data_IF_349277542011
#
_entry.id   IF_349277542011
#
_cell.length_a   1.000
_cell.length_b   1.000
_cell.length_c   1.000
_cell.angle_alpha   90.00
_cell.angle_beta   90.00
_cell.angle_gamma   90.00
#
_symmetry.space_group_name_H-M   'P 1'
#
loop_
_entity.id
_entity.type
_entity.pdbx_description
1 polymer ?
#
# COMPACT_ATOMS: atom_id res chain seq x y z
N UNK A 1 7.82 -1.64 -16.06
CA UNK A 1 7.16 -3.20 -16.04
C UNK A 1 6.44 -3.25 -15.47
N UNK A 2 4.80 -4.37 -15.72
CA UNK A 2 4.12 -5.01 -15.14
C UNK A 2 4.46 -6.03 -13.76
N UNK A 3 4.01 -6.26 -13.04
CA UNK A 3 3.68 -7.79 -12.84
C UNK A 3 2.62 -8.60 -13.40
N UNK A 4 2.77 -10.41 -13.54
CA UNK A 4 1.50 -11.12 -14.01
C UNK A 4 -0.21 -10.36 -13.53
N UNK A 5 0.17 -9.87 -12.50
CA UNK A 5 -1.18 -9.47 -12.26
C UNK A 5 -1.71 -7.88 -12.22
N UNK A 6 -0.66 -7.32 -13.12
CA UNK A 6 -0.92 -5.96 -13.40
C UNK A 6 -0.68 -4.70 -12.91
N UNK A 7 0.24 -5.24 -11.19
CA UNK A 7 1.08 -4.01 -10.78
C UNK A 7 2.22 -3.10 -11.69
N UNK A 8 2.19 -2.12 -12.06
CA UNK A 8 2.89 -1.08 -12.21
C UNK A 8 4.62 -1.34 -11.47
N UNK A 9 5.41 -1.85 -11.87
CA UNK A 9 6.87 -2.39 -10.99
C UNK A 9 7.52 -1.24 -11.66
N UNK A 10 7.90 -0.48 -10.48
CA UNK A 10 9.19 0.95 -10.79
C UNK A 10 10.52 0.45 -10.09
N UNK A 11 10.30 -0.07 -8.78
CA UNK A 11 11.47 -0.19 -7.97
C UNK A 11 10.56 -1.51 -6.76
N UNK A 12 11.78 -2.31 -6.39
CA UNK A 12 11.54 -3.53 -5.27
C UNK A 12 10.78 -2.21 -4.16
N UNK A 13 11.94 -1.44 -3.93
CA UNK A 13 11.26 -0.03 -2.64
C UNK A 13 9.98 0.47 -3.02
N UNK A 14 9.44 0.48 -1.82
CA UNK A 14 7.92 1.07 -2.09
C UNK A 14 6.96 1.07 -3.46
N UNK A 15 7.11 -0.39 -3.67
CA UNK A 15 6.68 -1.17 -5.28
C UNK A 15 4.83 0.01 -5.20
N UNK A 16 4.44 -0.27 -4.49
CA UNK A 16 2.70 0.15 -4.42
C UNK A 16 2.95 2.14 -4.50
N UNK A 17 3.48 2.51 -3.44
CA UNK A 17 3.69 4.03 -3.48
C UNK A 17 3.99 4.36 -4.65
N UNK A 18 5.08 3.45 -5.74
CA UNK A 18 5.41 4.04 -7.45
C UNK A 18 4.13 4.19 -7.89
N UNK A 19 3.60 2.88 -7.84
CA UNK A 19 2.35 2.30 -9.03
C UNK A 19 0.86 3.56 -8.16
N UNK A 20 0.49 4.31 -7.16
CA UNK A 20 0.10 5.25 -6.92
C UNK A 20 0.33 6.43 -6.99
N UNK A 21 1.45 6.59 -6.84
CA UNK A 21 2.20 7.98 -7.61
C UNK A 21 1.83 8.18 -9.08
N UNK A 22 2.39 7.45 -10.07
CA UNK A 22 1.44 7.16 -11.17
C UNK A 22 0.27 7.32 -11.68
N UNK A 23 -0.48 6.81 -11.17
CA UNK A 23 -1.73 6.80 -10.31
C UNK A 23 -2.31 7.96 -10.58
N UNK A 24 -1.96 8.98 -9.80
CA UNK A 24 -2.27 10.30 -9.20
C UNK A 24 -1.94 10.95 -10.49
N UNK A 25 -0.31 10.81 -10.55
CA UNK A 25 -0.61 12.05 -12.20
C UNK A 25 -1.30 11.84 -13.23
N UNK A 26 -1.58 10.39 -13.70
CA UNK A 26 -2.50 10.16 -14.61
C UNK A 26 -3.90 10.59 -14.21
N UNK A 27 -4.16 10.57 -12.64
CA UNK A 27 -5.36 11.37 -12.49
C UNK A 27 -5.73 12.94 -12.98
N UNK A 28 -4.63 13.56 -12.24
CA UNK A 28 -4.77 14.96 -12.33
C UNK A 28 -4.51 15.45 -13.99
N UNK A 29 -3.49 14.22 -14.70
CA UNK A 29 -3.32 14.85 -16.36
C UNK A 29 -4.92 14.97 -16.96
N UNK A 30 -5.70 13.51 -16.18
CA UNK A 30 -6.84 13.25 -16.94
C UNK A 30 -8.01 14.09 -16.88
N UNK A 31 -8.36 14.76 -15.35
CA UNK A 31 -9.23 15.61 -14.68
C UNK A 31 -9.00 17.15 -15.02
N UNK A 32 -7.93 17.15 -15.13
CA UNK A 32 -7.31 18.55 -15.16
C UNK A 32 -7.03 19.41 -15.97
N UNK A 33 -6.08 18.26 -17.20
CA UNK A 33 -5.81 18.62 -18.33
C UNK A 33 -6.68 17.96 -19.78
N UNK A 34 -7.71 16.89 -19.22
CA UNK A 34 -8.66 16.28 -20.15
C UNK A 34 -7.53 15.83 -21.40
N UNK A 35 -6.36 14.86 -20.65
CA UNK A 35 -5.04 13.83 -21.53
C UNK A 35 -5.79 12.89 -21.38
N UNK A 36 -6.07 11.86 -22.22
CA UNK A 36 -6.28 10.76 -22.61
C UNK A 36 -6.93 10.16 -21.20
N UNK A 37 -8.09 10.65 -20.83
CA UNK A 37 -8.85 10.92 -19.66
C UNK A 37 -9.86 9.42 -18.88
N UNK A 38 -9.85 8.48 -19.97
CA UNK A 38 -10.90 7.22 -19.73
C UNK A 38 -9.53 6.33 -19.56
N UNK A 39 -8.66 6.15 -20.81
CA UNK A 39 -7.78 5.62 -20.15
C UNK A 39 -6.46 5.72 -19.12
N UNK A 40 -6.46 6.85 -18.95
CA UNK A 40 -5.98 7.86 -17.98
C UNK A 40 -6.57 7.15 -16.73
N UNK A 41 -7.86 7.27 -16.39
CA UNK A 41 -8.82 7.07 -15.09
C UNK A 41 -8.35 5.51 -15.13
N UNK A 42 -9.03 4.90 -16.17
CA UNK A 42 -8.88 3.39 -15.90
C UNK A 42 -7.52 2.49 -15.32
N UNK A 43 -6.45 3.32 -16.21
CA UNK A 43 -5.44 2.81 -15.53
C UNK A 43 -4.94 3.09 -14.19
N UNK A 44 -5.67 4.49 -13.55
CA UNK A 44 -5.55 4.97 -12.07
C UNK A 44 -5.95 3.94 -10.95
N UNK A 45 -7.53 3.66 -11.77
CA UNK A 45 -8.30 3.02 -10.70
C UNK A 45 -7.90 1.42 -11.03
N UNK A 46 -7.06 1.27 -11.56
CA UNK A 46 -6.68 -0.31 -11.95
C UNK A 46 -5.57 -0.47 -10.68
N UNK A 47 -4.43 0.94 -10.47
CA UNK A 47 -3.63 0.42 -9.44
C UNK A 47 -3.58 0.76 -8.46
N UNK A 48 -4.59 1.87 -8.13
CA UNK A 48 -5.30 1.78 -6.37
C UNK A 48 -6.47 0.69 -6.37
N UNK A 49 -6.93 -0.24 -7.18
CA UNK A 49 -7.98 -1.39 -7.08
C UNK A 49 -7.03 -2.60 -6.55
N UNK A 50 -5.71 -2.65 -7.39
CA UNK A 50 -4.73 -3.72 -6.75
C UNK A 50 -4.04 -3.33 -5.42
N UNK A 51 -3.75 -2.49 -4.75
CA UNK A 51 -3.21 -2.05 -3.55
C UNK A 51 -4.73 -1.92 -2.76
N UNK A 52 -5.87 -1.98 -2.84
CA UNK A 52 -7.26 -2.41 -1.75
C UNK A 52 -7.45 -3.68 -1.92
N UNK A 53 -7.11 -4.92 -3.34
CA UNK A 53 -7.14 -5.76 -3.50
C UNK A 53 -7.38 -6.67 -4.51
N UNK A 54 -7.31 -6.27 -5.62
CA UNK A 54 -7.94 -7.01 -6.96
C UNK A 54 -6.73 -7.97 -7.42
N UNK A 55 -5.71 -8.44 -6.46
CA UNK A 55 -4.60 -8.66 -6.90
C UNK A 55 -4.83 -10.52 -5.80
N UNK A 56 -6.07 -10.39 -4.64
CA UNK A 56 -6.42 -11.55 -4.58
C UNK A 56 -6.48 -11.07 -2.74
N UNK A 57 -5.33 -10.05 -2.08
CA UNK A 57 -5.12 -9.75 -0.69
C UNK A 57 -5.40 -7.75 -0.45
N UNK A 58 -5.61 -7.32 0.49
CA UNK A 58 -5.20 -5.86 0.60
C UNK A 58 -3.84 -5.95 0.80
N UNK A 59 -3.20 -4.53 0.41
CA UNK A 59 -2.23 -4.23 0.74
C UNK A 59 -2.29 -2.22 2.24
N UNK A 60 -3.77 -2.72 2.65
CA UNK A 60 -3.77 -1.34 3.47
C UNK A 60 -4.23 -2.07 4.91
N UNK A 61 -3.56 -1.53 5.59
CA UNK A 61 -3.61 -2.80 7.18
C UNK A 61 -4.73 -1.89 7.56
N UNK A 62 -5.39 -2.54 7.84
CA UNK A 62 -7.23 -2.72 8.38
C UNK A 62 -8.10 -2.44 7.70
N UNK A 63 -7.76 -2.96 6.39
CA UNK A 63 -8.60 -3.19 5.17
C UNK A 63 -8.81 -3.98 4.36
N UNK A 64 -10.02 -4.60 4.01
CA UNK A 64 -10.28 -5.20 3.05
C UNK A 64 -9.62 -7.04 3.65
N UNK A 65 -9.65 -7.67 2.02
CA UNK A 65 -9.77 -9.16 2.25
C UNK A 65 -7.97 -9.48 2.89
N UNK A 66 -7.90 -10.43 3.90
CA UNK A 66 -6.33 -10.32 4.19
C UNK A 66 -5.29 -9.47 4.11
N UNK A 67 -5.67 -8.43 4.87
CA UNK A 67 -4.82 -6.91 4.77
C UNK A 67 -3.22 -7.44 5.45
N UNK A 68 -2.22 -6.29 5.37
CA UNK A 68 -0.75 -6.99 6.24
C UNK A 68 -1.09 -6.78 7.73
N UNK A 69 -0.36 -7.50 8.69
CA UNK A 69 -0.60 -7.09 9.96
C UNK A 69 0.52 -7.24 10.94
N UNK A 70 2.13 -7.59 10.59
CA UNK A 70 3.26 -7.33 10.61
C UNK A 70 3.88 -6.22 10.09
N UNK A 71 3.29 -4.84 9.60
CA UNK A 71 3.81 -4.15 8.85
C UNK A 71 4.94 -3.23 9.96
N UNK A 72 6.46 -3.23 9.22
CA UNK A 72 7.31 -2.40 10.27
C UNK A 72 6.92 -1.21 10.57
N UNK A 73 6.61 -0.73 12.17
CA UNK A 73 6.33 0.15 12.71
C UNK A 73 5.76 -0.11 14.57
N UNK A 74 6.84 0.82 14.52
CA UNK A 74 7.46 0.51 16.21
C UNK A 74 6.29 0.79 17.15
N UNK A 75 5.24 1.71 16.66
CA UNK A 75 4.49 1.85 17.82
C UNK A 75 3.29 0.96 17.56
N UNK A 76 2.79 0.55 16.75
CA UNK A 76 2.00 -0.73 15.89
C UNK A 76 2.38 -1.99 16.79
N UNK A 77 3.59 -2.49 16.66
CA UNK A 77 4.02 -3.72 17.17
C UNK A 77 3.89 -3.21 18.87
N UNK A 78 3.67 -2.26 19.48
CA UNK A 78 3.97 -2.33 20.96
C UNK A 78 2.77 -2.43 21.90
N UNK A 79 2.50 -3.10 22.76
CA UNK A 79 1.25 -4.04 23.48
C UNK A 79 0.94 -2.02 24.20
N UNK A 80 -0.22 -2.72 24.97
CA UNK A 80 -0.93 -1.33 25.59
C UNK A 80 0.34 -1.46 27.04
N UNK A 81 -0.04 -0.08 27.37
CA UNK A 81 0.84 -0.14 28.68
C UNK A 81 0.11 -0.30 29.43
N UNK A 82 0.92 -1.02 30.57
CA UNK A 82 2.14 -0.57 30.98
C UNK A 82 3.55 -1.83 30.74
N UNK A 83 2.88 -2.58 29.16
CA UNK A 83 3.80 -3.82 29.12
C UNK A 83 4.92 -3.39 28.43
N UNK A 84 5.99 -4.05 28.48
CA UNK A 84 7.16 -3.56 27.96
C UNK A 84 7.29 -3.74 26.30
N UNK A 85 7.56 -2.77 25.77
CA UNK A 85 7.85 -2.77 24.48
C UNK A 85 9.20 -2.56 24.12
N UNK A 86 9.85 -4.32 23.38
CA UNK A 86 11.26 -3.70 22.98
C UNK A 86 11.33 -4.77 21.80
N UNK A 87 13.03 -5.32 21.72
CA UNK A 87 13.21 -5.76 20.48
C UNK A 87 12.61 -6.93 20.38
N UNK A 88 12.59 -7.89 21.62
CA UNK A 88 11.22 -8.94 21.57
C UNK A 88 10.21 -8.86 21.18
N UNK A 89 9.60 -7.54 20.68
CA UNK A 89 8.19 -7.58 20.35
C UNK A 89 8.45 -7.15 19.42
N UNK A 90 9.48 -6.18 17.79
CA UNK A 90 10.26 -6.55 17.06
C UNK A 90 9.98 -8.19 16.32
N UNK A 91 11.31 -9.28 16.69
CA UNK A 91 11.42 -10.12 16.45
C UNK A 91 10.27 -11.12 16.88
N UNK A 92 8.94 -10.59 17.14
CA UNK A 92 8.24 -12.14 17.43
C UNK A 92 6.89 -12.35 16.13
N UNK A 93 6.81 -13.27 15.95
CA UNK A 93 5.67 -13.95 15.46
C UNK A 93 4.51 -13.58 15.09
N UNK A 94 4.05 -12.43 15.98
CA UNK A 94 2.96 -12.51 16.26
C UNK A 94 2.63 -11.12 15.43
N UNK A 95 0.97 -10.86 15.32
CA UNK A 95 0.59 -9.77 14.28
C UNK A 95 1.27 -8.20 15.58
N UNK A 96 1.29 -7.28 14.52
CA UNK A 96 1.10 -6.13 15.53
C UNK A 96 -0.04 -5.59 16.43
N UNK A 97 0.27 -5.35 17.99
CA UNK A 97 -0.63 -5.30 18.56
C UNK A 97 -1.64 -4.20 18.38
N UNK A 98 -1.50 -3.00 17.88
CA UNK A 98 -2.16 -2.06 17.32
C UNK A 98 -2.43 -2.40 15.67
N UNK A 99 -3.47 -1.91 15.26
CA UNK A 99 -3.78 -1.66 13.96
C UNK A 99 -3.30 -0.54 13.13
N UNK A 100 -2.47 0.01 12.52
CA UNK A 100 -2.27 1.04 11.91
C UNK A 100 -3.27 1.08 10.80
N UNK A 101 -4.36 1.70 10.92
CA UNK A 101 -5.31 1.80 10.13
C UNK A 101 -5.05 2.80 9.06
N UNK A 102 -5.43 2.11 7.88
CA UNK A 102 -4.81 3.25 6.47
C UNK A 102 -3.99 2.94 5.69
N UNK A 103 -2.57 2.44 6.76
CA UNK A 103 -1.05 2.80 6.32
C UNK A 103 -0.76 1.16 4.41
N UNK A 104 -0.72 2.04 3.64
CA UNK A 104 -0.25 1.11 2.47
C UNK A 104 1.07 0.42 2.83
N UNK A 105 1.53 -0.84 2.97
CA UNK A 105 3.04 -1.08 3.11
C UNK A 105 3.71 -1.31 1.75
N UNK A 106 5.08 -1.62 0.97
CA UNK A 106 6.16 -1.08 -0.18
C UNK A 106 5.21 -2.14 -0.69
N UNK A 107 4.72 -3.27 -0.68
CA UNK A 107 4.05 -4.77 -1.77
C UNK A 107 4.54 -5.52 -1.75
N UNK A 108 4.07 -6.10 -3.07
CA UNK A 108 4.91 -7.58 -3.70
C UNK A 108 5.87 -7.13 -4.24
N UNK A 109 6.67 -8.21 -4.48
CA UNK A 109 7.81 -8.17 -5.86
C UNK A 109 7.41 -8.47 -7.04
N UNK A 110 7.83 -8.53 -7.99
CA UNK A 110 8.27 -8.38 -9.81
C UNK A 110 6.93 -9.70 -10.26
N UNK A 111 7.04 -10.12 -8.95
CA UNK A 111 6.45 -11.58 -9.32
C UNK A 111 4.75 -11.73 -8.80
N UNK A 112 4.31 -10.92 -8.00
CA UNK A 112 2.92 -10.58 -7.27
C UNK A 112 3.38 -11.53 -5.46
N UNK A 113 4.60 -12.09 -5.63
CA UNK A 113 4.80 -12.58 -4.03
C UNK A 113 4.95 -11.33 -3.09
N UNK A 114 4.25 -11.76 -1.94
CA UNK A 114 4.54 -10.67 -0.41
C UNK A 114 4.13 -11.61 0.65
N UNK A 115 5.04 -11.50 1.58
CA UNK A 115 5.29 -12.40 2.75
C UNK A 115 4.67 -11.27 4.08
N UNK A 116 4.04 -11.17 4.33
CA UNK A 116 3.48 -10.23 5.81
C UNK A 116 4.89 -10.43 6.92
N UNK A 117 5.55 -9.97 7.20
CA UNK A 117 6.97 -10.41 7.20
C UNK A 117 7.37 -8.88 8.48
N UNK A 118 7.39 -8.49 9.81
CA UNK A 118 7.79 -7.33 10.09
C UNK A 118 8.94 -6.92 9.74
N UNK A 119 10.06 -7.79 9.85
CA UNK A 119 11.62 -7.70 9.71
C UNK A 119 12.17 -7.50 8.36
N UNK A 120 10.80 -8.08 7.04
CA UNK A 120 11.20 -7.55 5.62
C UNK A 120 10.74 -6.15 5.72
N UNK A 121 11.52 -5.34 5.73
CA UNK A 121 11.80 -3.96 5.74
C UNK A 121 11.40 -3.48 3.98
N UNK A 122 11.53 -3.95 3.06
CA UNK A 122 11.12 -3.84 1.73
C UNK A 122 9.64 -3.94 1.04
N UNK A 123 9.04 -4.63 1.77
CA UNK A 123 7.78 -5.43 1.09
C UNK A 123 7.23 -4.67 2.62
N UNK A 124 6.70 -4.63 3.61
CA UNK A 124 6.49 -4.29 5.30
C UNK A 124 6.80 -2.81 5.55
N UNK A 125 7.49 -2.16 4.66
CA UNK A 125 7.66 -1.13 5.16
C UNK A 125 6.72 0.06 4.95
N UNK A 126 6.24 1.35 6.37
CA UNK A 126 5.39 1.91 5.33
C UNK A 126 5.85 3.18 5.34
N UNK A 127 5.43 4.65 5.31
CA UNK A 127 5.69 6.14 5.13
C UNK A 127 4.65 6.53 4.98
N UNK A 128 4.93 8.23 5.33
CA UNK A 128 4.29 8.85 5.00
C UNK A 128 4.22 9.29 3.34
N UNK A 129 5.44 9.26 2.98
CA UNK A 129 5.33 9.30 1.28
C UNK A 129 4.64 8.34 0.71
N UNK A 130 4.37 7.22 1.01
CA UNK A 130 3.39 5.85 0.34
C UNK A 130 2.13 6.48 0.56
N UNK A 131 2.01 6.84 1.46
CA UNK A 131 0.29 7.27 1.93
C UNK A 131 -0.30 8.64 1.07
N UNK A 132 0.61 9.53 0.47
CA UNK A 132 0.81 10.77 -0.08
C UNK A 132 -0.80 10.82 -1.60
N UNK A 133 0.57 10.45 -2.65
CA UNK A 133 -0.59 10.08 -3.61
C UNK A 133 -1.92 9.23 -3.61
N UNK A 134 -1.67 8.10 -2.76
CA UNK A 134 -2.54 6.77 -3.10
C UNK A 134 -3.39 7.78 -1.93
N UNK A 135 -3.54 8.47 -1.41
CA UNK A 135 -5.01 9.17 -0.71
C UNK A 135 -5.54 10.25 -1.64
N UNK A 136 -4.55 10.89 -2.78
CA UNK A 136 -5.22 11.77 -3.09
C UNK A 136 -6.28 10.85 -4.09
N UNK A 137 -5.28 9.79 -4.78
CA UNK A 137 -5.58 9.22 -5.92
C UNK A 137 -7.38 8.18 -5.36
N UNK A 138 -7.25 8.41 -4.24
CA UNK A 138 -9.12 7.63 -3.40
C UNK A 138 -9.35 8.86 -3.61
N UNK A 139 -9.47 9.61 -3.08
CA UNK A 139 -10.57 11.15 -3.04
C UNK A 139 -10.44 11.57 -4.72
N UNK A 140 -9.82 11.55 -5.93
CA UNK A 140 -9.95 11.68 -7.05
C UNK A 140 -10.82 10.57 -7.67
N UNK A 141 -10.93 9.38 -7.58
CA UNK A 141 -11.85 8.79 -8.05
C UNK A 141 -13.03 8.54 -7.06
N UNK A 142 -13.13 8.37 -5.69
CA UNK A 142 -14.11 8.85 -5.07
C UNK A 142 -15.44 9.93 -5.69
N UNK A 143 -14.34 10.83 -6.31
CA UNK A 143 -15.37 12.16 -6.54
C UNK A 143 -15.78 11.55 -8.55
N UNK A 144 -15.17 10.39 -8.84
CA UNK A 144 -15.65 10.10 -10.19
C UNK A 144 -17.06 9.10 -10.39
N UNK A 145 -17.43 8.62 -8.97
CA UNK A 145 -17.86 7.21 -8.69
C UNK A 145 -18.91 6.90 -7.92
#
# INVERSE_FOLDING_TARGET
QKTPKGLLYISQWGTLRHANNIAWICLEAANKLNVNTDSYRQFAKSQVDYALGSSGRSYVVGYGNNPPTHEQHRAASCPDRPATCDWNVYNGGQPNYQVLNGAMVGGPDQNDNYQDVRSDYVHNEVACDYNAAFTGSLAALSALY
#
